data_IF_873925334001
#
_entry.id   IF_873925334001
#
_cell.length_a   1.000
_cell.length_b   1.000
_cell.length_c   1.000
_cell.angle_alpha   90.00
_cell.angle_beta   90.00
_cell.angle_gamma   90.00
#
_symmetry.space_group_name_H-M   'P 1'
#
loop_
_entity.id
_entity.type
_entity.pdbx_description
1 polymer ?
#
# COMPACT_ATOMS: atom_id res chain seq x y z
N UNK A 1 -14.67 17.19 5.64
CA UNK A 1 -14.63 16.94 4.19
C UNK A 1 -15.61 16.15 3.74
N UNK A 2 -16.01 16.14 2.84
CA UNK A 2 -16.96 14.64 2.15
C UNK A 2 -15.98 14.17 1.27
N UNK A 3 -15.53 12.94 1.09
CA UNK A 3 -14.67 12.06 0.39
C UNK A 3 -15.87 11.12 -0.54
N UNK A 4 -15.34 10.87 -1.45
CA UNK A 4 -16.44 10.13 -2.52
C UNK A 4 -15.26 8.76 -2.23
N UNK A 5 -14.44 8.69 -1.93
CA UNK A 5 -13.71 7.02 -2.18
C UNK A 5 -13.42 6.26 -1.09
N UNK A 6 -12.99 7.19 -0.09
CA UNK A 6 -13.17 7.17 1.01
C UNK A 6 -14.16 7.29 2.29
N UNK A 7 -14.30 6.52 3.17
CA UNK A 7 -15.11 6.49 4.31
C UNK A 7 -14.28 6.68 5.68
N UNK A 8 -14.41 7.55 6.67
CA UNK A 8 -14.02 7.48 8.10
C UNK A 8 -15.12 7.61 9.11
N UNK A 9 -15.12 6.90 9.81
CA UNK A 9 -15.38 6.46 11.13
C UNK A 9 -14.83 6.60 12.37
N UNK A 10 -15.49 6.64 13.18
CA UNK A 10 -15.09 6.41 14.96
C UNK A 10 -15.66 5.01 15.19
N UNK A 11 -15.01 3.76 15.50
CA UNK A 11 -15.76 2.89 15.63
C UNK A 11 -15.46 2.75 17.55
N UNK A 12 -14.51 2.99 17.84
CA UNK A 12 -14.30 3.21 19.46
C UNK A 12 -13.70 4.28 19.88
N UNK A 13 -13.55 4.82 20.97
CA UNK A 13 -13.35 5.64 21.54
C UNK A 13 -11.42 5.37 21.17
N UNK A 14 -10.63 7.00 20.81
CA UNK A 14 -9.39 7.24 20.34
C UNK A 14 -9.14 6.60 19.63
N UNK A 15 -9.98 5.89 18.61
CA UNK A 15 -9.74 4.85 17.41
C UNK A 15 -10.55 5.61 16.11
N UNK A 16 -9.55 6.23 15.00
CA UNK A 16 -10.52 6.61 13.86
C UNK A 16 -10.19 5.02 12.80
N UNK A 17 -11.44 4.99 11.98
CA UNK A 17 -10.79 4.06 10.67
C UNK A 17 -11.32 4.61 9.50
N UNK A 18 -10.39 4.54 8.39
CA UNK A 18 -10.81 4.96 7.42
C UNK A 18 -10.53 3.77 6.42
N UNK A 19 -11.72 3.56 5.56
CA UNK A 19 -12.09 2.76 4.57
C UNK A 19 -11.69 3.25 3.13
N UNK A 20 -11.29 2.09 2.67
CA UNK A 20 -11.36 2.55 0.52
C UNK A 20 -13.05 2.10 0.79
N UNK A 21 -13.28 3.10 0.03
CA UNK A 21 -14.85 2.88 -0.33
C UNK A 21 -14.84 2.72 -1.73
N UNK A 22 -14.51 1.23 -2.50
CA UNK A 22 -14.41 1.59 -4.04
C UNK A 22 -15.06 0.57 -4.59
N UNK A 23 -15.51 -0.42 -3.60
CA UNK A 23 -15.39 -2.30 -3.78
C UNK A 23 -16.44 -2.88 -5.23
N UNK A 24 -16.88 -2.02 -5.88
CA UNK A 24 -17.25 -2.60 -7.15
C UNK A 24 -15.95 -2.36 -8.08
N UNK A 25 -14.91 -1.48 -8.23
CA UNK A 25 -13.88 -1.61 -8.94
C UNK A 25 -13.02 -2.71 -7.78
N UNK A 26 -13.10 -3.00 -6.81
CA UNK A 26 -12.49 -3.69 -5.87
C UNK A 26 -10.99 -3.24 -5.52
N UNK A 27 -11.10 -1.85 -4.72
CA UNK A 27 -10.60 -0.70 -4.49
C UNK A 27 -9.63 -0.29 -5.30
N UNK A 28 -9.60 0.00 -6.11
CA UNK A 28 -8.35 -0.39 -7.51
C UNK A 28 -8.05 1.34 -6.92
N UNK A 29 -6.82 1.89 -7.57
CA UNK A 29 -6.56 3.32 -6.64
C UNK A 29 -6.37 3.74 -7.82
N UNK A 30 -7.27 4.97 -8.13
CA UNK A 30 -6.94 5.86 -8.90
C UNK A 30 -6.46 7.02 -7.98
N UNK A 31 -5.95 8.22 -8.63
CA UNK A 31 -5.58 9.34 -7.96
C UNK A 31 -6.47 10.18 -6.80
N UNK A 32 -7.51 10.16 -7.32
CA UNK A 32 -8.40 10.81 -6.33
C UNK A 32 -8.35 10.09 -4.84
N UNK A 33 -9.01 8.61 -5.20
CA UNK A 33 -9.05 7.85 -4.08
C UNK A 33 -7.68 7.96 -3.26
N UNK A 34 -6.58 7.96 -3.53
CA UNK A 34 -5.26 7.91 -3.20
C UNK A 34 -5.12 9.45 -2.02
N UNK A 35 -5.20 10.66 -3.26
CA UNK A 35 -5.48 11.98 -2.39
C UNK A 35 -6.51 12.26 -1.41
N UNK A 36 -7.58 11.44 -1.49
CA UNK A 36 -8.63 11.33 -0.32
C UNK A 36 -8.40 10.84 0.85
N UNK A 37 -7.15 9.32 0.52
CA UNK A 37 -7.02 8.58 1.76
C UNK A 37 -5.97 9.26 2.49
N UNK A 38 -4.71 9.95 1.74
CA UNK A 38 -3.50 10.76 2.23
C UNK A 38 -4.31 12.13 2.88
N UNK A 39 -5.48 12.69 2.50
CA UNK A 39 -6.22 13.63 3.21
C UNK A 39 -6.78 13.34 4.70
N UNK A 40 -7.52 11.93 4.47
CA UNK A 40 -8.29 11.36 5.59
C UNK A 40 -7.37 10.89 6.78
N UNK A 41 -5.88 10.49 6.29
CA UNK A 41 -4.99 10.05 6.75
C UNK A 41 -4.51 11.34 7.61
N UNK A 42 -3.73 12.41 7.11
CA UNK A 42 -3.66 13.31 7.30
C UNK A 42 -4.75 14.08 9.07
N UNK A 43 -5.51 14.05 8.33
CA UNK A 43 -6.92 14.69 9.55
C UNK A 43 -6.81 13.93 10.59
N UNK A 44 -6.79 12.81 9.96
CA UNK A 44 -6.65 11.78 11.59
C UNK A 44 -5.32 11.93 12.52
N UNK A 45 -4.11 12.22 11.85
CA UNK A 45 -3.21 12.39 12.22
C UNK A 45 -3.18 13.81 13.37
N UNK A 46 -3.81 14.68 13.08
CA UNK A 46 -3.72 16.30 13.63
C UNK A 46 -5.17 15.80 14.23
N UNK A 47 -5.82 15.18 14.39
CA UNK A 47 -7.18 14.68 15.57
C UNK A 47 -6.63 14.57 17.01
N UNK A 48 -6.57 15.08 17.71
CA UNK A 48 -6.48 15.34 18.96
C UNK A 48 -7.20 13.62 19.81
N UNK A 49 -8.22 13.90 19.24
CA UNK A 49 -9.18 12.53 20.11
C UNK A 49 -9.53 11.02 19.14
N UNK A 50 -8.05 10.83 17.66
CA UNK A 50 -7.32 10.02 17.28
C UNK A 50 -5.97 9.56 18.07
N UNK A 51 -5.81 8.21 18.83
CA UNK A 51 -4.73 7.78 19.24
C UNK A 51 -4.51 6.70 18.35
N UNK A 52 -4.94 5.82 17.44
CA UNK A 52 -5.02 4.94 16.29
C UNK A 52 -5.54 4.94 15.35
N UNK A 53 -5.32 4.89 14.01
CA UNK A 53 -5.81 4.76 13.21
C UNK A 53 -5.69 3.45 12.13
N UNK A 54 -7.13 3.08 11.94
CA UNK A 54 -7.13 1.90 11.49
C UNK A 54 -7.29 2.00 9.73
N UNK A 55 -6.57 1.39 8.98
CA UNK A 55 -6.88 1.39 7.20
C UNK A 55 -7.52 0.15 7.24
N UNK A 56 -9.04 0.36 6.71
CA UNK A 56 -9.95 -0.97 6.31
C UNK A 56 -10.40 -0.70 4.80
N UNK A 57 -11.23 -2.02 4.59
CA UNK A 57 -11.49 -1.30 2.95
C UNK A 57 -13.35 -1.89 2.95
N UNK A 58 -14.00 -1.53 2.38
CA UNK A 58 -15.39 -2.09 2.05
C UNK A 58 -15.04 -3.20 0.89
N UNK A 59 -16.26 -4.22 0.58
CA UNK A 59 -16.09 -5.30 -0.02
C UNK A 59 -14.99 -6.20 0.32
N UNK A 60 -15.40 -7.29 -0.94
CA UNK A 60 -14.76 -8.55 -0.55
C UNK A 60 -13.23 -8.80 -1.05
N UNK A 61 -12.61 -7.90 -1.36
CA UNK A 61 -11.22 -7.50 -1.64
C UNK A 61 -10.91 -6.35 -1.17
N UNK A 62 -9.47 -6.22 -0.37
CA UNK A 62 -9.06 -4.94 0.03
C UNK A 62 -8.35 -4.34 -1.02
N UNK A 63 -7.36 -4.86 -1.99
CA UNK A 63 -7.12 -3.94 -2.84
C UNK A 63 -6.82 -4.21 -4.02
N UNK A 64 -7.49 -3.98 -5.38
CA UNK A 64 -6.65 -5.01 -6.70
C UNK A 64 -5.52 -3.88 -7.67
N UNK A 65 -4.96 -2.84 -6.86
CA UNK A 65 -3.98 -2.42 -6.31
C UNK A 65 -4.35 -0.97 -7.82
N UNK A 66 -3.19 -0.85 -8.55
CA UNK A 66 -3.43 0.96 -9.10
C UNK A 66 -4.52 0.69 -10.54
N UNK A 67 -5.29 1.86 -11.03
CA UNK A 67 -6.40 1.69 -11.77
C UNK A 67 -5.78 2.06 -12.86
N UNK A 68 -5.54 0.30 -13.65
CA UNK A 68 -4.92 1.00 -14.95
C UNK A 68 -5.85 1.82 -15.95
N UNK A 69 -7.20 2.15 -15.93
CA UNK A 69 -7.71 3.00 -16.26
C UNK A 69 -8.08 4.58 -16.28
N UNK A 70 -7.17 4.53 -15.50
CA UNK A 70 -7.10 6.19 -14.79
C UNK A 70 -6.45 6.90 -15.64
N UNK A 71 -5.72 8.06 -16.00
CA UNK A 71 -4.85 8.86 -16.35
C UNK A 71 -3.87 9.36 -15.31
N UNK A 72 -2.97 9.98 -15.16
CA UNK A 72 -1.85 10.29 -14.48
C UNK A 72 -2.16 11.51 -13.97
N UNK A 73 -3.82 12.26 -13.98
CA UNK A 73 -4.01 13.51 -13.61
C UNK A 73 -4.25 13.56 -12.42
N UNK A 74 -3.88 14.30 -11.69
CA UNK A 74 -4.29 14.54 -9.92
C UNK A 74 -4.76 15.96 -10.31
N UNK A 75 -5.70 16.49 -10.29
CA UNK A 75 -6.40 17.81 -10.34
C UNK A 75 -5.86 18.56 -8.72
N UNK A 76 -5.35 19.93 -8.93
CA UNK A 76 -5.25 20.11 -7.93
C UNK A 76 -3.65 19.66 -6.67
N UNK A 77 -2.94 18.83 -6.99
CA UNK A 77 -1.71 18.19 -6.52
C UNK A 77 -0.78 19.29 -6.68
N UNK A 78 0.05 19.55 -5.28
CA UNK A 78 0.92 20.48 -5.34
C UNK A 78 1.86 19.40 -5.84
N UNK A 79 2.24 20.20 -6.64
CA UNK A 79 3.63 19.82 -7.52
C UNK A 79 5.29 20.15 -6.82
N UNK A 80 5.13 20.29 -6.01
CA UNK A 80 6.14 21.15 -4.72
C UNK A 80 7.26 20.26 -5.21
N UNK A 81 8.43 20.49 -5.80
CA UNK A 81 9.89 19.52 -5.70
C UNK A 81 10.12 18.92 -6.18
N UNK A 82 9.25 18.46 -7.32
CA UNK A 82 9.47 17.96 -8.89
C UNK A 82 9.32 18.52 -10.16
N UNK A 83 10.98 18.57 -10.72
CA UNK A 83 10.88 18.95 -12.12
C UNK A 83 10.31 18.16 -12.87
N UNK A 84 9.76 19.02 -14.25
CA UNK A 84 8.80 18.31 -14.91
C UNK A 84 7.53 18.12 -15.19
N UNK A 85 7.14 17.94 -14.25
CA UNK A 85 5.75 17.85 -13.80
C UNK A 85 5.26 16.43 -14.16
N UNK A 86 3.87 16.25 -14.50
CA UNK A 86 3.33 15.10 -14.81
C UNK A 86 3.14 14.72 -16.31
N UNK A 87 3.09 15.45 -17.17
CA UNK A 87 2.78 15.97 -18.30
C UNK A 87 4.05 15.92 -18.96
N UNK A 88 5.60 15.68 -18.64
CA UNK A 88 6.59 15.48 -19.38
C UNK A 88 6.43 14.47 -20.47
N UNK A 89 7.05 14.70 -21.30
CA UNK A 89 7.07 13.76 -22.47
C UNK A 89 8.13 12.14 -22.13
N UNK A 90 7.94 11.30 -22.80
CA UNK A 90 8.54 9.84 -22.22
C UNK A 90 8.48 9.17 -21.17
N UNK A 91 8.86 8.45 -20.37
CA UNK A 91 9.26 7.92 -18.70
C UNK A 91 9.27 9.40 -17.74
N UNK A 92 9.40 10.44 -18.26
CA UNK A 92 9.67 11.51 -17.12
C UNK A 92 8.60 12.00 -16.68
N UNK A 93 7.50 12.06 -16.81
CA UNK A 93 6.11 12.61 -16.10
C UNK A 93 6.15 11.53 -15.55
N UNK A 94 5.94 10.18 -16.15
CA UNK A 94 5.53 9.11 -14.94
C UNK A 94 6.11 8.80 -14.18
N UNK A 95 7.66 9.17 -13.91
CA UNK A 95 8.52 8.96 -12.92
C UNK A 95 8.01 9.96 -12.18
N UNK A 96 7.92 11.19 -12.36
CA UNK A 96 7.50 12.21 -11.26
C UNK A 96 5.94 11.99 -10.66
N UNK A 97 4.91 10.63 -11.35
CA UNK A 97 3.74 11.14 -11.39
C UNK A 97 4.05 9.56 -9.99
N UNK A 98 4.88 8.96 -10.29
CA UNK A 98 4.97 7.67 -8.94
C UNK A 98 6.13 8.26 -8.16
N UNK A 99 6.47 9.05 -8.99
CA UNK A 99 7.58 9.81 -7.18
C UNK A 99 6.45 10.15 -5.99
N UNK A 100 5.63 10.98 -6.69
CA UNK A 100 4.57 11.31 -6.17
C UNK A 100 3.08 11.04 -5.50
N UNK A 101 2.73 10.63 -6.05
CA UNK A 101 1.47 9.66 -5.85
C UNK A 101 1.60 8.38 -5.16
N UNK A 102 2.54 7.38 -5.83
CA UNK A 102 2.83 6.37 -4.34
C UNK A 102 4.08 5.96 -3.99
N UNK A 103 5.13 5.96 -4.45
CA UNK A 103 6.47 6.03 -3.66
C UNK A 103 6.39 7.40 -2.16
N UNK A 104 5.79 8.37 -2.59
CA UNK A 104 5.60 9.62 -1.93
C UNK A 104 4.68 9.57 -0.94
N UNK A 105 3.54 9.04 -1.02
CA UNK A 105 2.38 9.18 -0.13
C UNK A 105 2.79 7.90 0.77
N UNK A 106 3.29 6.34 0.87
CA UNK A 106 3.42 5.58 1.16
C UNK A 106 4.61 5.88 2.26
N UNK A 107 5.55 6.82 2.10
CA UNK A 107 6.63 7.51 2.84
C UNK A 107 5.87 8.28 3.90
N UNK A 108 4.97 8.90 3.19
CA UNK A 108 4.00 9.98 4.02
C UNK A 108 3.23 9.04 5.17
N UNK A 109 2.80 8.40 4.72
CA UNK A 109 1.66 7.22 5.56
C UNK A 109 2.48 6.56 6.76
N UNK A 110 3.58 6.09 6.05
CA UNK A 110 5.00 5.54 7.04
C UNK A 110 4.92 6.30 8.15
N UNK A 111 5.44 7.52 8.20
CA UNK A 111 5.84 8.49 8.96
C UNK A 111 4.46 9.19 10.09
N UNK A 112 3.68 8.50 9.65
CA UNK A 112 2.42 9.39 10.43
C UNK A 112 2.41 8.90 12.06
N UNK A 113 2.45 10.02 12.96
CA UNK A 113 3.43 10.05 14.18
C UNK A 113 2.02 9.29 15.27
N UNK A 114 0.95 7.93 15.04
CA UNK A 114 0.22 7.78 15.58
C UNK A 114 0.67 6.62 15.01
N UNK A 115 0.06 5.52 15.41
CA UNK A 115 0.09 3.83 15.32
C UNK A 115 -0.99 3.52 14.40
N UNK A 116 -0.83 3.03 13.21
CA UNK A 116 -1.68 2.21 12.40
C UNK A 116 -1.60 1.24 12.05
N UNK A 117 -2.55 0.27 11.58
CA UNK A 117 -3.08 -0.75 11.57
C UNK A 117 -3.69 -1.05 9.99
N UNK A 118 -3.61 -2.11 9.43
CA UNK A 118 -4.39 -2.48 8.38
C UNK A 118 -5.08 -3.37 8.82
N UNK A 119 -6.76 -3.11 8.48
CA UNK A 119 -7.61 -4.16 8.67
C UNK A 119 -7.91 -4.90 7.46
N UNK A 120 -7.20 -6.41 7.15
CA UNK A 120 -7.27 -6.64 5.59
C UNK A 120 -7.79 -7.81 5.99
N UNK A 121 -8.97 -8.12 4.54
CA UNK A 121 -9.60 -9.10 4.12
C UNK A 121 -9.39 -9.15 2.54
N UNK A 122 -10.07 -10.64 1.75
CA UNK A 122 -9.73 -11.09 0.16
C UNK A 122 -7.85 -10.89 0.04
N UNK A 123 -8.12 -9.90 -1.17
CA UNK A 123 -7.19 -10.30 -1.74
C UNK A 123 -6.06 -9.09 -2.34
N UNK A 124 -5.10 -8.86 -2.05
CA UNK A 124 -4.22 -7.26 -2.14
C UNK A 124 -3.05 -7.76 -2.60
N UNK A 125 -3.35 -7.13 -4.03
CA UNK A 125 -2.46 -6.80 -5.54
C UNK A 125 -1.70 -5.87 -5.80
N UNK A 126 -0.76 -6.08 -5.84
CA UNK A 126 0.17 -5.08 -6.78
C UNK A 126 0.40 -3.50 -6.06
N UNK A 127 -0.18 -2.47 -6.36
CA UNK A 127 -0.19 -1.23 -5.85
C UNK A 127 -1.52 -1.96 -4.24
N UNK A 128 -1.87 -2.47 -4.06
CA UNK A 128 -2.42 -3.21 -2.83
C UNK A 128 -1.78 -2.85 -1.74
N UNK A 129 0.04 -3.79 -1.65
CA UNK A 129 0.55 -3.57 -1.26
C UNK A 129 1.07 -2.70 -0.39
N UNK A 130 1.15 -1.26 -1.22
CA UNK A 130 1.76 -0.50 -0.93
C UNK A 130 0.83 0.78 0.10
N UNK A 131 -0.51 0.02 0.25
CA UNK A 131 -1.36 0.41 1.45
C UNK A 131 -1.07 -0.26 2.86
N UNK A 132 -0.60 -1.49 2.80
CA UNK A 132 -0.60 -2.44 3.78
C UNK A 132 0.80 -2.13 4.18
N UNK A 133 1.73 -2.32 3.50
CA UNK A 133 3.14 -2.13 4.18
C UNK A 133 3.64 -0.93 4.48
N UNK A 134 3.07 0.22 4.40
CA UNK A 134 3.39 1.44 5.19
C UNK A 134 2.59 1.96 6.75
N UNK A 135 1.76 0.67 6.86
CA UNK A 135 1.41 0.76 7.98
C UNK A 135 1.75 -0.08 9.25
N UNK A 136 1.82 0.08 10.85
CA UNK A 136 2.93 -0.56 11.37
C UNK A 136 2.34 -1.63 11.93
N UNK A 137 1.27 -2.38 12.22
CA UNK A 137 0.44 -3.87 12.35
C UNK A 137 -0.46 -3.80 10.55
N UNK A 138 -0.57 -5.16 11.32
CA UNK A 138 -1.92 -6.03 9.87
C UNK A 138 -2.31 -7.03 10.73
N UNK A 139 -3.59 -6.85 10.36
CA UNK A 139 -4.67 -7.89 11.39
C UNK A 139 -5.11 -8.54 9.60
N UNK A 140 -5.26 -9.48 9.75
CA UNK A 140 -5.71 -10.02 8.27
C UNK A 140 -6.69 -11.31 8.54
N UNK A 141 -8.00 -11.30 7.55
CA UNK A 141 -8.62 -12.31 7.65
C UNK A 141 -7.52 -14.01 7.35
N UNK A 142 -8.48 -14.75 7.57
CA UNK A 142 -7.65 -16.56 7.06
C UNK A 142 -7.99 -16.47 5.55
N UNK A 143 -9.19 -15.61 4.82
CA UNK A 143 -9.17 -15.95 3.29
C UNK A 143 -7.86 -14.91 2.47
N UNK A 144 -7.83 -13.49 3.52
CA UNK A 144 -6.42 -13.00 2.60
C UNK A 144 -5.02 -13.36 1.95
N UNK A 145 -4.59 -12.67 1.05
CA UNK A 145 -3.81 -13.02 0.20
C UNK A 145 -2.84 -11.81 -0.12
N UNK A 146 -2.07 -12.17 -0.75
CA UNK A 146 -0.81 -10.61 -0.75
C UNK A 146 -0.40 -11.72 -1.88
N UNK A 147 -0.75 -10.24 -2.93
CA UNK A 147 0.56 -10.87 -4.63
C UNK A 147 1.64 -9.73 -4.92
N UNK A 148 2.62 -9.85 -5.31
CA UNK A 148 2.96 -8.83 -6.57
C UNK A 148 3.40 -9.39 -7.88
N UNK A 149 2.50 -9.50 -8.78
CA UNK A 149 2.44 -10.01 -9.94
C UNK A 149 3.20 -8.87 -11.23
N UNK A 150 4.14 -7.80 -10.72
CA UNK A 150 3.69 -6.62 -11.76
C UNK A 150 4.78 -7.22 -12.30
N UNK A 151 5.98 -8.24 -12.63
CA UNK A 151 7.01 -8.32 -12.78
C UNK A 151 6.28 -9.05 -14.38
N UNK A 152 5.15 -9.64 -14.75
CA UNK A 152 4.58 -9.71 -15.97
C UNK A 152 4.30 -8.53 -16.95
N UNK A 153 4.21 -7.45 -16.35
CA UNK A 153 4.48 -5.96 -16.70
C UNK A 153 5.59 -5.73 -17.44
N UNK A 154 6.41 -6.27 -16.96
CA UNK A 154 8.00 -5.81 -17.47
C UNK A 154 8.48 -4.63 -16.15
N UNK A 155 8.23 -5.07 -15.23
CA UNK A 155 9.25 -3.56 -13.88
C UNK A 155 9.51 -4.57 -13.33
N UNK A 156 10.14 -4.46 -12.04
CA UNK A 156 10.49 -5.25 -11.09
C UNK A 156 9.86 -5.32 -9.46
N UNK A 157 8.80 -4.91 -9.44
CA UNK A 157 8.05 -4.81 -7.94
C UNK A 157 7.01 -4.03 -8.63
N UNK A 158 6.43 -3.44 -7.35
CA UNK A 158 6.00 -2.32 -7.20
C UNK A 158 6.63 -0.98 -6.66
N UNK A 159 5.96 0.43 -6.52
CA UNK A 159 7.20 1.46 -6.09
C UNK A 159 7.85 1.29 -4.88
N UNK A 160 6.79 1.08 -4.12
CA UNK A 160 7.07 0.77 -2.81
C UNK A 160 7.67 -0.43 -2.07
N UNK A 161 9.13 -0.96 -2.88
CA UNK A 161 9.66 -2.42 -2.93
C UNK A 161 10.29 -2.66 -1.20
N UNK A 162 9.08 -2.93 -0.29
CA UNK A 162 9.78 -3.00 1.11
C UNK A 162 9.80 -4.67 0.78
N UNK A 163 9.72 -5.34 0.06
CA UNK A 163 9.15 -7.12 -0.56
C UNK A 163 10.49 -7.95 0.72
N UNK A 164 11.46 -7.21 0.84
CA UNK A 164 12.98 -7.50 1.48
C UNK A 164 12.80 -7.69 2.78
N UNK A 165 11.88 -7.11 3.36
CA UNK A 165 12.14 -6.11 4.95
C UNK A 165 10.85 -7.02 5.13
N UNK A 166 9.59 -7.23 4.40
CA UNK A 166 8.44 -7.84 4.67
C UNK A 166 8.40 -9.46 4.93
N UNK A 167 8.65 -10.23 3.67
CA UNK A 167 9.10 -11.34 3.46
C UNK A 167 10.36 -12.15 3.36
N UNK A 168 11.59 -11.72 3.67
CA UNK A 168 12.84 -12.34 3.36
C UNK A 168 13.13 -11.99 1.93
N UNK A 169 14.60 -11.96 1.48
CA UNK A 169 15.05 -11.93 0.05
C UNK A 169 14.59 -13.41 -0.71
N UNK A 170 14.17 -14.59 0.15
CA UNK A 170 14.20 -15.65 -0.91
C UNK A 170 12.53 -15.98 -1.10
N UNK A 171 11.78 -15.38 -0.25
CA UNK A 171 10.36 -15.28 -0.63
C UNK A 171 9.91 -14.20 -1.43
N UNK A 172 10.38 -12.83 -1.54
CA UNK A 172 10.25 -11.63 -2.07
C UNK A 172 11.13 -12.19 -3.54
N UNK A 173 11.42 -13.22 -3.97
CA UNK A 173 11.90 -13.41 -5.08
C UNK A 173 10.94 -14.23 -5.55
N UNK A 174 11.02 -15.36 -4.88
CA UNK A 174 9.84 -16.79 -5.57
C UNK A 174 8.36 -15.68 -5.73
N UNK A 175 7.66 -14.63 -4.84
CA UNK A 175 6.39 -14.10 -5.32
C UNK A 175 6.59 -13.14 -6.86
N UNK A 176 7.71 -12.52 -6.54
CA UNK A 176 7.87 -11.88 -7.86
C UNK A 176 8.03 -12.61 -8.81
N UNK A 177 8.91 -13.37 -9.13
CA UNK A 177 9.28 -14.25 -10.14
C UNK A 177 7.91 -15.34 -10.40
N UNK A 178 7.14 -15.95 -9.81
CA UNK A 178 6.53 -16.46 -9.81
C UNK A 178 4.78 -15.69 -10.07
N UNK A 179 5.00 -14.76 -9.27
CA UNK A 179 3.40 -13.81 -9.18
C UNK A 179 2.70 -14.87 -7.99
N UNK A 180 3.31 -16.03 -7.77
CA UNK A 180 2.32 -16.29 -6.78
C UNK A 180 1.54 -15.45 -5.70
N UNK A 181 0.30 -15.65 -5.09
CA UNK A 181 0.21 -15.59 -3.82
C UNK A 181 0.76 -15.88 -2.79
N UNK A 182 0.51 -15.16 -1.65
CA UNK A 182 1.16 -15.19 -0.66
C UNK A 182 -0.59 -15.77 0.68
N UNK A 183 -0.18 -16.50 1.48
CA UNK A 183 -1.74 -16.63 2.52
C UNK A 183 -1.17 -15.79 3.51
N UNK A 184 -2.58 -15.58 3.74
CA UNK A 184 -2.12 -14.81 4.89
C UNK A 184 -1.44 -15.43 6.16
N UNK A 185 -1.92 -16.91 6.43
CA UNK A 185 -1.16 -17.91 7.29
C UNK A 185 0.58 -17.74 7.25
N UNK A 186 1.11 -17.89 5.68
CA UNK A 186 2.02 -17.66 5.04
C UNK A 186 2.66 -16.51 5.76
N UNK A 187 2.37 -15.42 5.26
CA UNK A 187 2.66 -14.05 5.53
C UNK A 187 2.36 -13.75 7.16
N UNK A 188 2.04 -14.60 7.81
CA UNK A 188 1.87 -14.18 9.72
C UNK A 188 3.45 -15.30 10.27
N UNK A 189 3.52 -16.51 9.39
CA UNK A 189 4.94 -17.61 9.36
C UNK A 189 5.98 -16.42 9.43
N UNK A 190 6.03 -15.45 8.15
CA UNK A 190 6.88 -14.77 7.76
C UNK A 190 7.28 -12.95 8.79
N UNK A 191 5.97 -12.86 9.47
CA UNK A 191 6.31 -11.65 10.50
C UNK A 191 5.52 -10.67 9.38
N UNK A 192 4.97 -10.62 8.50
CA UNK A 192 4.54 -9.62 7.63
C UNK A 192 3.29 -9.28 8.25
N UNK A 193 2.17 -9.89 8.83
CA UNK A 193 1.08 -10.10 9.22
C UNK A 193 1.20 -10.32 10.55
N UNK A 194 0.60 -9.42 11.91
CA UNK A 194 1.00 -9.99 12.88
C UNK A 194 -0.96 -10.79 13.59
N UNK A 195 -1.81 -10.61 12.99
CA UNK A 195 -2.98 -11.37 13.47
C UNK A 195 -3.29 -11.75 12.17
N UNK A 196 -3.77 -13.17 11.92
CA UNK A 196 -4.81 -14.01 11.12
C UNK A 196 -5.68 -14.33 12.59
N UNK A 197 -7.29 -13.96 11.34
CA UNK A 197 -8.08 -14.21 12.51
C UNK A 197 -9.35 -14.71 11.33
N UNK A 198 -10.42 -15.60 11.93
CA UNK A 198 -12.13 -15.33 11.50
C UNK A 198 -12.52 -14.43 10.44
N UNK A 199 -12.82 -14.51 9.25
CA UNK A 199 -13.22 -13.35 8.42
C UNK A 199 -14.45 -12.25 9.32
N UNK A 200 -15.63 -13.43 9.93
CA UNK A 200 -16.23 -12.30 11.18
C UNK A 200 -15.89 -11.92 12.41
N UNK A 201 -14.32 -12.16 12.91
CA UNK A 201 -13.63 -11.49 14.04
C UNK A 201 -13.11 -10.76 13.68
N UNK A 202 -12.75 -10.41 11.94
CA UNK A 202 -11.49 -9.57 11.86
C UNK A 202 -12.00 -8.14 12.56
N UNK A 203 -12.69 -7.57 12.16
CA UNK A 203 -13.12 -6.20 12.98
C UNK A 203 -12.68 -5.99 14.20
N UNK A 204 -13.21 -6.79 15.21
CA UNK A 204 -13.81 -6.96 16.54
C UNK A 204 -11.80 -7.15 17.17
N UNK A 205 -11.57 -8.33 16.52
CA UNK A 205 -9.88 -8.25 17.00
C UNK A 205 -8.75 -7.20 16.39
N UNK A 206 -9.01 -6.53 15.57
CA UNK A 206 -9.00 -5.00 14.67
C UNK A 206 -8.73 -4.25 15.86
N UNK A 207 -10.23 -3.66 16.32
CA UNK A 207 -10.35 -2.84 17.40
C UNK A 207 -10.12 -3.30 18.51
N UNK A 208 -9.86 -4.35 19.08
CA UNK A 208 -9.76 -4.69 20.55
C UNK A 208 -7.85 -4.42 20.47
N UNK A 209 -7.00 -4.62 19.62
CA UNK A 209 -5.58 -4.68 19.49
C UNK A 209 -5.80 -2.99 19.16
N UNK A 210 -6.39 -2.26 18.38
CA UNK A 210 -6.28 -0.27 18.48
C UNK A 210 -6.62 -0.29 19.99
N UNK A 211 -7.65 -0.62 20.45
CA UNK A 211 -8.14 0.09 21.75
C UNK A 211 -6.88 -0.56 22.97
N UNK A 212 -6.92 -1.64 22.96
CA UNK A 212 -5.12 -1.57 23.64
C UNK A 212 -4.16 -1.02 23.63
N UNK A 213 -3.89 -0.89 22.41
CA UNK A 213 -2.52 0.17 21.82
C UNK A 213 -2.64 1.79 22.37
N UNK A 214 -4.41 1.97 22.19
CA UNK A 214 -5.00 3.78 22.65
C UNK A 214 -4.25 3.71 23.89
N UNK A 215 -4.79 3.41 24.93
CA UNK A 215 -4.24 3.47 26.08
C UNK A 215 -3.08 3.92 26.61
N UNK A 216 -2.30 3.12 25.52
CA UNK A 216 -0.71 3.86 25.96
C UNK A 216 -0.22 5.30 25.78
N UNK A 217 0.31 5.97 26.49
CA UNK A 217 1.42 6.84 26.53
C UNK A 217 1.43 7.58 24.79
N UNK A 218 0.82 8.54 24.05
CA UNK A 218 0.95 9.30 23.16
C UNK A 218 2.40 9.42 22.61
N UNK A 219 3.24 10.17 23.53
CA UNK A 219 4.66 10.24 23.05
C UNK A 219 5.23 9.17 23.05
N UNK A 220 4.86 8.11 23.85
CA UNK A 220 5.66 6.91 23.69
C UNK A 220 5.33 6.04 22.63
N UNK A 221 4.32 5.78 22.69
CA UNK A 221 3.83 5.13 20.69
C UNK A 221 4.96 5.87 20.36
N UNK A 222 4.41 7.47 19.62
CA UNK A 222 5.57 8.05 18.41
C UNK A 222 7.23 7.46 18.65
N UNK A 223 7.63 7.53 20.23
CA UNK A 223 8.80 7.69 19.96
C UNK A 223 9.17 5.87 19.75
N UNK A 224 8.06 5.05 19.93
CA UNK A 224 8.67 3.65 19.95
C UNK A 224 8.46 3.49 18.40
N UNK A 225 7.52 3.63 17.45
CA UNK A 225 7.02 3.75 16.02
C UNK A 225 8.58 4.60 15.43
N UNK A 226 8.98 6.08 16.19
CA UNK A 226 9.95 6.24 15.32
C UNK A 226 11.49 5.22 15.39
N UNK A 227 11.34 4.89 16.88
CA UNK A 227 12.65 4.20 16.97
C UNK A 227 12.70 2.84 16.01
N UNK A 228 11.62 2.33 15.86
CA UNK A 228 11.60 1.07 14.58
C UNK A 228 11.64 1.39 13.10
N UNK A 229 11.55 2.48 13.22
CA UNK A 229 10.96 3.06 11.46
C UNK A 229 12.74 3.52 11.23
N UNK A 230 13.51 3.97 12.03
CA UNK A 230 14.82 4.36 12.03
C UNK A 230 15.93 2.99 11.73
N UNK A 231 15.46 2.24 12.64
CA UNK A 231 16.33 0.69 12.86
C UNK A 231 16.10 0.61 11.85
N UNK A 232 14.92 -0.09 10.71
CA UNK A 232 15.06 -0.21 9.53
C UNK A 232 15.42 0.20 8.73
N UNK A 233 15.57 2.12 8.66
CA UNK A 233 15.95 2.97 7.19
C UNK A 233 17.68 2.45 7.50
N UNK A 234 18.31 2.30 9.21
CA UNK A 234 19.43 2.29 9.13
C UNK A 234 20.10 0.65 8.67
N UNK A 235 19.15 -0.37 8.30
CA UNK A 235 19.58 -1.68 7.68
C UNK A 235 19.44 -1.22 6.44
N UNK A 236 19.15 0.09 5.35
CA UNK A 236 18.96 -0.01 3.90
C UNK A 236 17.73 0.19 3.82
N UNK A 237 16.66 0.30 4.05
CA UNK A 237 15.68 0.13 3.89
C UNK A 237 14.74 1.06 2.95
N UNK A 238 15.49 2.35 2.88
CA UNK A 238 14.87 3.50 1.72
C UNK A 238 15.65 2.99 1.08
N UNK A 239 17.00 3.10 1.00
CA UNK A 239 18.10 3.09 0.13
C UNK A 239 17.72 1.99 -0.86
N UNK A 240 17.07 0.53 -0.32
CA UNK A 240 16.77 -0.17 -0.95
C UNK A 240 15.36 0.11 -1.94
N UNK A 241 14.76 0.71 -1.35
CA UNK A 241 13.46 1.29 -1.98
C UNK A 241 13.42 2.01 -3.25
N UNK A 242 14.49 2.88 -3.13
CA UNK A 242 15.46 4.30 -4.18
C UNK A 242 15.82 3.72 -4.86
N UNK A 243 16.63 2.33 -4.67
CA UNK A 243 17.03 1.83 -5.52
C UNK A 243 16.36 0.72 -6.46
N UNK A 244 15.69 0.30 -5.90
CA UNK A 244 14.69 -0.72 -6.68
C UNK A 244 13.03 0.01 -7.74
N UNK A 245 13.21 1.47 -7.04
CA UNK A 245 12.12 2.52 -7.30
C UNK A 245 12.95 2.88 -8.88
N UNK A 246 14.15 3.43 -8.85
CA UNK A 246 15.14 3.49 -10.42
C UNK A 246 15.24 2.02 -11.58
N UNK A 247 14.97 1.18 -10.90
CA UNK A 247 14.87 -0.08 -11.26
C UNK A 247 13.35 -0.50 -12.11
N UNK A 248 12.27 0.26 -11.62
CA UNK A 248 10.80 0.19 -11.88
C UNK A 248 10.81 0.85 -12.91
N UNK A 249 11.68 2.18 -12.75
CA UNK A 249 11.41 3.12 -14.01
C UNK A 249 12.40 2.49 -15.29
N UNK A 250 13.48 2.14 -15.39
CA UNK A 250 14.10 1.79 -16.31
C UNK A 250 13.12 0.36 -16.82
N UNK A 251 12.52 -0.14 -16.41
CA UNK A 251 11.54 -1.43 -17.14
C UNK A 251 10.36 -0.83 -17.63
N UNK A 252 9.78 0.32 -16.98
CA UNK A 252 8.77 1.74 -17.82
C UNK A 252 9.33 1.95 -18.84
N UNK A 253 10.75 2.78 -19.13
CA UNK A 253 11.60 3.13 -20.36
C UNK A 253 11.89 1.94 -21.02
N UNK A 254 11.93 0.79 -20.63
CA UNK A 254 12.43 -0.11 -21.71
C UNK A 254 10.73 -0.62 -22.38
N UNK A 255 9.75 -0.86 -21.36
CA UNK A 255 8.50 -1.28 -22.69
C UNK A 255 8.17 0.12 -23.48
N UNK A 256 8.14 0.97 -22.91
CA UNK A 256 8.03 2.55 -23.79
C UNK A 256 8.73 2.26 -25.11
N UNK A 257 9.85 1.73 -25.42
CA UNK A 257 10.90 1.48 -25.82
C UNK A 257 10.77 0.40 -27.15
N UNK A 258 9.97 -0.88 -26.25
CA UNK A 258 9.33 -2.02 -27.43
C UNK A 258 8.32 -1.83 -27.89
N UNK A 259 7.36 -1.41 -26.94
CA UNK A 259 5.92 -1.68 -26.94
C UNK A 259 5.07 -0.39 -26.78
N UNK A 260 5.48 0.85 -27.01
CA UNK A 260 5.09 2.24 -27.16
C UNK A 260 4.05 2.69 -25.66
N UNK A 261 3.93 1.62 -24.78
CA UNK A 261 3.79 1.38 -23.30
C UNK A 261 4.19 1.49 -22.56
N UNK A 262 4.06 2.00 -21.09
CA UNK A 262 4.47 2.00 -20.27
C UNK A 262 4.90 0.70 -19.63
N UNK A 263 4.13 -0.38 -19.93
CA UNK A 263 3.54 -1.78 -19.75
C UNK A 263 3.69 -2.61 -20.57
N UNK A 264 4.49 -4.15 -20.09
CA UNK A 264 3.93 -4.87 -21.26
C UNK A 264 2.52 -5.52 -21.08
N UNK A 265 2.08 -5.11 -22.48
CA UNK A 265 1.13 -5.60 -23.22
C UNK A 265 0.52 -7.00 -22.85
N UNK A 266 1.23 -7.93 -23.12
CA UNK A 266 1.00 -9.13 -22.88
C UNK A 266 0.90 -9.46 -21.14
N UNK A 267 1.34 -8.81 -20.27
CA UNK A 267 1.27 -8.98 -19.06
C UNK A 267 -0.20 -9.02 -17.77
N UNK A 268 -1.24 -8.98 -18.52
CA UNK A 268 -2.50 -8.60 -18.29
C UNK A 268 -3.15 -10.29 -18.36
N UNK A 269 -2.45 -10.80 -20.20
CA UNK A 269 -2.83 -12.58 -19.89
C UNK A 269 -2.06 -13.06 -19.14
N UNK A 270 -0.79 -12.87 -19.39
CA UNK A 270 -0.29 -13.63 -17.98
C UNK A 270 -0.45 -14.16 -16.60
N UNK A 271 -1.39 -12.38 -15.95
CA UNK A 271 -2.10 -12.86 -14.89
C UNK A 271 -2.98 -13.21 -14.74
N UNK A 272 -3.53 -13.05 -15.67
CA UNK A 272 -4.70 -14.08 -15.64
C UNK A 272 -4.70 -15.65 -16.48
N UNK A 273 -3.65 -16.34 -16.77
CA UNK A 273 -3.38 -17.30 -16.31
C UNK A 273 -2.99 -18.23 -15.15
N UNK A 274 -2.73 -17.38 -14.56
CA UNK A 274 -1.90 -17.60 -13.27
C UNK A 274 -3.01 -17.52 -12.05
N UNK A 275 -3.94 -16.79 -12.58
CA UNK A 275 -5.10 -16.96 -11.52
C UNK A 275 -6.24 -17.82 -11.85
N UNK A 276 -5.66 -18.50 -12.96
CA UNK A 276 -6.73 -19.95 -12.65
C UNK A 276 -6.12 -21.07 -12.72
N UNK A 277 -4.36 -21.08 -12.18
CA UNK A 277 -4.07 -22.07 -11.59
C UNK A 277 -4.23 -22.11 -10.30
N UNK A 278 -4.08 -21.19 -9.97
CA UNK A 278 -4.08 -21.48 -8.15
C UNK A 278 -5.57 -21.17 -7.79
#
# INVERSE_FOLDING_TARGET
MSYQYVRVERPAELVTRIHLARPEQRNAQNPELLYELDAAFASAAADDDTRVIVLAADGPDFSSGHDLRGGFHIPGAPVAGIQGGFGAEGVEGHFAFECEAYLGLCRRWREIPKPTIAQVQGRVIAGGLMLVWPMDLVVAAEDASFSDPVVAFGVNGVEYFAHVHEVGARKAKEMLFTGAALSAAEARSLGMVNRVVPADRLEAETLELAGAIAMRPPFGLRMAKASVNRAQDAQGMQQGIDAAFAMHNLGHANNLARYGSLVDVSGAEVIRNLSKRS
#
